data_IF_368449324024
#
_entry.id   IF_368449324024
#
_cell.length_a   1.000
_cell.length_b   1.000
_cell.length_c   1.000
_cell.angle_alpha   90.00
_cell.angle_beta   90.00
_cell.angle_gamma   90.00
#
_symmetry.space_group_name_H-M   'P 1'
#
loop_
_entity.id
_entity.type
_entity.pdbx_description
1 polymer ?
#
# COMPACT_ATOMS: atom_id res chain seq x y z
N UNK A 1 -16.53 7.52 -3.03
CA UNK A 1 -15.49 7.48 -2.09
C UNK A 1 -15.31 6.40 -1.51
N UNK A 2 -13.64 5.74 -1.57
CA UNK A 2 -13.34 4.37 -1.20
C UNK A 2 -11.95 4.21 0.21
N UNK A 3 -12.79 3.62 1.05
CA UNK A 3 -11.91 3.13 2.13
C UNK A 3 -10.74 1.93 1.99
N UNK A 4 -9.72 2.46 1.97
CA UNK A 4 -8.19 1.58 1.80
C UNK A 4 -7.99 1.72 3.51
N UNK A 5 -8.56 0.12 3.59
CA UNK A 5 -7.40 -0.35 4.64
C UNK A 5 -6.38 -1.43 4.84
N UNK A 6 -5.66 -1.28 5.89
CA UNK A 6 -4.38 -2.44 5.96
C UNK A 6 -4.50 -3.03 7.01
N UNK A 7 -4.57 -4.30 7.30
CA UNK A 7 -4.60 -5.60 8.32
C UNK A 7 -3.22 -6.26 8.52
N UNK A 8 -2.93 -6.39 9.32
CA UNK A 8 -1.62 -7.41 9.59
C UNK A 8 -2.59 -8.80 9.78
N UNK A 9 -1.62 -9.89 10.01
CA UNK A 9 -1.74 -11.15 9.90
C UNK A 9 -3.15 -11.78 11.25
N UNK A 10 -2.86 -10.77 12.25
CA UNK A 10 -3.76 -11.00 12.95
C UNK A 10 -5.18 -10.38 13.07
N UNK A 11 -5.13 -9.30 12.20
CA UNK A 11 -6.20 -8.76 11.85
C UNK A 11 -6.54 -7.30 12.88
N UNK A 12 -5.19 -7.03 13.23
CA UNK A 12 -5.03 -5.46 13.57
C UNK A 12 -4.73 -4.82 12.53
N UNK A 13 -5.51 -3.36 12.93
CA UNK A 13 -5.50 -2.50 11.68
C UNK A 13 -3.93 -1.93 11.86
N UNK A 14 -3.36 -1.58 10.82
CA UNK A 14 -2.33 -1.59 10.05
C UNK A 14 -2.39 0.10 9.75
N UNK A 15 -3.26 0.76 8.68
CA UNK A 15 -3.75 1.83 8.52
C UNK A 15 -5.15 2.38 8.12
N UNK A 16 -5.38 2.99 7.64
CA UNK A 16 -6.74 3.17 6.67
C UNK A 16 -6.28 4.71 5.92
N UNK A 17 -7.05 4.94 4.80
CA UNK A 17 -6.78 6.23 4.04
C UNK A 17 -8.00 5.75 2.85
N UNK A 18 -8.59 7.12 3.57
CA UNK A 18 -9.68 7.89 2.67
C UNK A 18 -9.79 8.58 2.04
N UNK A 19 -10.09 7.99 0.40
CA UNK A 19 -10.03 8.99 -0.94
C UNK A 19 -11.06 8.92 -1.81
N UNK A 20 -11.71 9.69 -2.73
CA UNK A 20 -12.79 10.07 -3.13
C UNK A 20 -12.51 8.46 -4.81
N UNK A 21 -11.35 8.48 -5.01
CA UNK A 21 -11.17 7.76 -6.24
C UNK A 21 -10.35 6.74 -5.90
N UNK A 22 -10.58 5.84 -6.95
CA UNK A 22 -9.84 4.39 -6.29
C UNK A 22 -8.53 4.07 -7.30
N UNK A 23 -7.52 4.77 -7.99
CA UNK A 23 -7.07 5.36 -8.55
C UNK A 23 -5.60 4.60 -8.30
N UNK A 24 -4.54 4.35 -9.61
CA UNK A 24 -3.42 4.48 -9.10
C UNK A 24 -2.57 5.02 -8.21
N UNK A 25 -2.97 6.25 -8.29
CA UNK A 25 -2.06 7.45 -7.36
C UNK A 25 -2.68 7.55 -5.81
N UNK A 26 -4.01 6.90 -6.09
CA UNK A 26 -4.66 6.67 -4.75
C UNK A 26 -3.95 5.56 -3.45
N UNK A 27 -3.73 4.20 -4.47
CA UNK A 27 -3.43 3.34 -4.13
C UNK A 27 -1.78 2.89 -3.63
N UNK A 28 -0.85 3.72 -4.93
CA UNK A 28 0.09 3.99 -4.21
C UNK A 28 0.53 5.09 -3.20
N UNK A 29 -0.40 6.18 -2.60
CA UNK A 29 0.29 6.67 -1.48
C UNK A 29 -0.58 5.91 -0.26
N UNK A 30 -1.67 5.29 -0.47
CA UNK A 30 -2.33 4.36 0.84
C UNK A 30 -0.48 3.24 1.09
N UNK A 31 -0.14 2.71 -0.20
CA UNK A 31 0.96 1.51 0.25
C UNK A 31 2.44 1.77 0.54
N UNK A 32 2.63 3.39 0.67
CA UNK A 32 3.62 4.57 1.28
C UNK A 32 3.60 4.09 2.25
N UNK A 33 1.91 4.68 2.77
CA UNK A 33 1.70 4.97 4.01
C UNK A 33 1.42 4.12 5.02
N UNK A 34 0.79 2.73 4.75
CA UNK A 34 0.58 1.55 5.29
C UNK A 34 2.28 0.96 5.40
N UNK A 35 2.98 0.40 4.69
CA UNK A 35 4.62 0.36 4.88
C UNK A 35 5.50 1.07 5.21
N UNK A 36 4.98 2.41 5.90
CA UNK A 36 5.77 3.06 6.42
C UNK A 36 5.58 3.39 8.10
N UNK A 37 3.97 2.67 8.32
CA UNK A 37 3.51 2.62 9.74
C UNK A 37 4.61 2.28 10.30
N UNK A 38 5.06 2.55 11.59
CA UNK A 38 6.20 2.34 12.59
C UNK A 38 5.91 0.80 13.18
N UNK A 39 4.70 0.27 13.67
CA UNK A 39 4.62 -0.48 14.07
C UNK A 39 4.58 -2.31 12.83
N UNK A 40 4.63 -1.46 11.58
CA UNK A 40 4.66 -2.53 10.53
C UNK A 40 6.10 -3.07 10.00
N UNK A 41 6.06 -4.63 10.50
CA UNK A 41 7.56 -5.00 10.06
C UNK A 41 6.87 -5.36 8.87
N UNK A 42 8.44 -5.35 7.55
CA UNK A 42 9.00 -5.08 6.28
C UNK A 42 7.86 -6.33 5.82
N UNK A 43 6.79 -6.42 5.53
CA UNK A 43 5.80 -7.71 5.03
C UNK A 43 6.58 -8.50 4.19
N UNK A 44 6.31 -9.82 3.89
CA UNK A 44 7.06 -10.78 2.94
C UNK A 44 5.90 -10.48 1.32
N UNK A 45 4.83 -11.07 2.30
CA UNK A 45 3.28 -10.77 1.32
C UNK A 45 2.07 -9.89 1.40
N UNK A 46 1.59 -9.39 0.59
CA UNK A 46 0.93 -8.51 0.72
C UNK A 46 -0.18 -9.00 -0.38
N UNK A 47 -1.68 -9.68 0.71
CA UNK A 47 -2.90 -9.56 -0.60
C UNK A 47 -3.58 -8.56 -0.48
N UNK A 48 -4.23 -8.44 -2.01
CA UNK A 48 -4.71 -7.17 -2.09
C UNK A 48 -6.41 -8.07 -2.73
N UNK A 49 -7.32 -7.10 -3.25
CA UNK A 49 -8.25 -7.27 -3.84
C UNK A 49 -7.54 -7.27 -5.68
N UNK A 50 -8.19 -7.89 -6.43
CA UNK A 50 -8.40 -7.80 -8.02
C UNK A 50 -8.31 -6.64 -8.43
N UNK A 51 -8.49 -5.55 -7.88
CA UNK A 51 -8.25 -3.82 -8.33
C UNK A 51 -7.00 -3.48 -9.15
N UNK A 52 -7.20 -3.52 -10.39
CA UNK A 52 -5.87 -3.21 -11.87
C UNK A 52 -5.07 -2.24 -11.10
N UNK A 53 -5.68 -0.78 -10.26
CA UNK A 53 -4.93 0.06 -9.07
C UNK A 53 -3.57 -0.62 -8.78
N UNK A 54 -3.63 -1.45 -8.27
CA UNK A 54 -2.81 -2.31 -7.50
C UNK A 54 -1.27 -2.75 -7.81
N UNK A 55 -1.25 -3.87 -9.00
CA UNK A 55 0.04 -3.85 -9.66
C UNK A 55 0.80 -2.90 -9.94
N UNK A 56 0.02 -1.91 -10.84
CA UNK A 56 1.12 -0.47 -11.15
C UNK A 56 1.49 0.37 -10.17
N UNK A 57 0.49 0.31 -9.02
CA UNK A 57 1.13 0.82 -7.78
C UNK A 57 2.26 0.30 -7.24
N UNK A 58 2.20 -0.98 -6.88
CA UNK A 58 3.37 -1.31 -6.38
C UNK A 58 4.72 -1.71 -7.45
N UNK A 59 4.65 -1.69 -8.65
CA UNK A 59 5.50 -1.75 -9.54
C UNK A 59 6.59 -0.15 -9.15
N UNK A 60 5.59 0.80 -9.64
CA UNK A 60 6.55 2.12 -9.15
C UNK A 60 6.99 2.41 -8.10
N UNK A 61 6.07 1.51 -6.90
CA UNK A 61 6.80 1.58 -4.99
C UNK A 61 8.12 0.98 -5.09
N UNK A 62 8.51 -0.30 -6.26
CA UNK A 62 9.59 -1.08 -6.13
C UNK A 62 10.68 -0.03 -6.92
N UNK A 63 10.17 0.32 -7.90
CA UNK A 63 11.56 1.31 -9.03
C UNK A 63 11.67 2.63 -7.96
N UNK A 64 10.82 2.80 -7.32
CA UNK A 64 11.36 4.45 -6.73
C UNK A 64 11.92 3.50 -5.61
N UNK A 65 12.26 2.32 -4.93
CA UNK A 65 12.82 2.23 -3.79
C UNK A 65 14.32 1.70 -4.48
N UNK A 66 14.76 1.14 -5.61
CA UNK A 66 15.48 0.90 -6.27
C UNK A 66 17.08 2.08 -6.60
N UNK A 67 16.02 3.05 -7.19
CA UNK A 67 16.57 4.41 -7.31
C UNK A 67 17.11 5.53 -5.90
N UNK A 68 16.42 4.96 -4.99
CA UNK A 68 17.19 5.43 -3.34
C UNK A 68 18.57 4.94 -3.10
N UNK A 69 18.79 3.46 -3.55
CA UNK A 69 20.05 2.58 -2.90
C UNK A 69 20.63 2.67 -4.01
N UNK A 70 20.67 3.48 -4.85
CA UNK A 70 22.31 4.02 -6.28
C UNK A 70 22.26 5.66 -5.94
#
# INVERSE_FOLDING_TARGET
MYLYRAVDSKGNTIDFFLNKTRDQKAAKRFFKKALRSFHVSKPRVITVDKNPAYPIAIEQLKKEKRKKHT
#
